data_IF_573933992071
#
_entry.id   IF_573933992071
#
_cell.length_a   1.000
_cell.length_b   1.000
_cell.length_c   1.000
_cell.angle_alpha   90.00
_cell.angle_beta   90.00
_cell.angle_gamma   90.00
#
_symmetry.space_group_name_H-M   'P 1'
#
loop_
_entity.id
_entity.type
_entity.pdbx_description
1 polymer ?
#
# COMPACT_ATOMS: atom_id res chain seq x y z
N UNK A 1 -40.85 46.09 24.17
CA UNK A 1 -41.78 45.25 24.60
C UNK A 1 -40.87 44.16 23.77
N UNK A 2 -40.54 43.41 24.21
CA UNK A 2 -41.02 42.43 25.58
C UNK A 2 -41.71 41.09 25.31
N UNK A 3 -41.30 39.83 25.18
CA UNK A 3 -40.71 39.18 26.43
C UNK A 3 -40.41 37.95 25.98
N UNK A 4 -39.51 37.73 26.67
CA UNK A 4 -38.58 36.55 27.30
C UNK A 4 -39.21 35.88 27.87
N UNK A 5 -39.19 34.61 27.34
CA UNK A 5 -40.10 33.16 28.23
C UNK A 5 -38.38 32.30 28.48
N UNK A 6 -38.23 32.51 29.88
CA UNK A 6 -36.99 31.80 30.98
C UNK A 6 -38.20 30.53 31.68
N UNK A 7 -37.49 29.34 31.39
CA UNK A 7 -38.12 28.02 32.32
C UNK A 7 -36.48 27.32 32.99
N UNK A 8 -37.04 27.40 34.25
CA UNK A 8 -35.72 27.42 35.31
C UNK A 8 -35.11 25.86 35.70
N UNK A 9 -34.20 25.78 36.03
CA UNK A 9 -33.38 24.72 36.45
C UNK A 9 -33.74 24.15 37.82
N UNK A 10 -34.48 22.78 37.72
CA UNK A 10 -34.20 22.04 39.38
C UNK A 10 -33.26 20.95 38.63
N UNK A 11 -31.96 21.32 40.48
CA UNK A 11 -31.29 20.10 40.20
C UNK A 11 -31.73 19.01 41.21
N UNK A 12 -31.53 17.96 40.94
CA UNK A 12 -31.64 16.75 41.69
C UNK A 12 -30.33 16.25 41.95
N UNK A 13 -29.53 16.13 42.92
CA UNK A 13 -28.41 15.42 43.49
C UNK A 13 -29.01 14.03 43.65
N UNK A 14 -28.04 12.93 43.17
CA UNK A 14 -28.29 11.58 43.15
C UNK A 14 -26.63 11.41 43.94
N UNK A 15 -26.98 10.37 44.85
CA UNK A 15 -25.64 10.20 46.05
C UNK A 15 -25.15 8.91 45.77
N UNK A 16 -24.21 8.94 45.15
CA UNK A 16 -23.62 7.50 44.73
C UNK A 16 -22.58 6.86 45.94
N UNK A 17 -23.27 5.44 46.26
CA UNK A 17 -22.33 5.07 47.44
C UNK A 17 -21.71 3.70 46.73
N UNK A 18 -20.18 4.35 46.99
CA UNK A 18 -18.71 3.20 47.22
C UNK A 18 -18.79 1.71 47.74
N UNK A 19 -19.28 1.07 46.94
CA UNK A 19 -18.76 -0.47 47.73
C UNK A 19 -17.72 -1.02 47.42
N UNK A 20 -16.73 -1.14 48.41
CA UNK A 20 -15.15 -1.39 48.41
C UNK A 20 -15.54 -3.12 48.68
N UNK A 21 -15.35 -3.94 47.71
CA UNK A 21 -15.04 -5.52 47.51
C UNK A 21 -13.81 -5.95 48.06
N UNK A 22 -13.57 -6.85 48.90
CA UNK A 22 -12.24 -7.00 49.00
C UNK A 22 -12.06 -8.55 49.15
N UNK A 23 -10.84 -8.84 47.84
CA UNK A 23 -11.09 -10.31 47.69
C UNK A 23 -10.21 -11.24 47.90
N UNK A 24 -9.85 -12.37 48.64
CA UNK A 24 -8.96 -12.54 49.44
C UNK A 24 -7.95 -13.60 48.24
N UNK A 25 -6.75 -13.49 48.52
CA UNK A 25 -5.94 -14.38 48.23
C UNK A 25 -5.73 -15.93 48.13
N UNK A 26 -5.53 -16.88 47.14
CA UNK A 26 -5.62 -18.23 47.60
C UNK A 26 -4.14 -18.74 46.42
N UNK A 27 -3.33 -19.12 46.56
CA UNK A 27 -2.32 -20.10 46.18
C UNK A 27 -2.90 -21.23 45.39
N UNK A 28 -2.36 -21.72 43.86
CA UNK A 28 -2.58 -23.27 43.39
C UNK A 28 -1.18 -23.53 43.24
N UNK A 29 -1.01 -24.48 43.79
CA UNK A 29 0.43 -25.19 43.75
C UNK A 29 0.78 -25.93 42.12
N UNK A 30 2.17 -26.01 42.06
CA UNK A 30 2.56 -26.62 40.42
C UNK A 30 2.25 -28.07 40.45
N UNK A 31 1.75 -28.56 39.43
CA UNK A 31 1.76 -29.56 38.87
C UNK A 31 3.12 -30.51 38.31
N UNK A 32 3.47 -31.49 38.86
CA UNK A 32 4.43 -32.49 37.69
C UNK A 32 4.82 -32.92 36.33
N UNK A 33 5.21 -32.49 35.15
CA UNK A 33 5.69 -32.87 34.65
C UNK A 33 6.76 -34.12 34.47
N UNK A 34 5.48 -35.17 33.93
CA UNK A 34 6.29 -36.49 33.31
C UNK A 34 7.32 -36.37 31.73
N UNK A 35 8.60 -36.87 32.46
CA UNK A 35 9.71 -36.61 31.24
C UNK A 35 9.78 -38.08 30.37
N UNK A 36 9.40 -38.34 29.76
CA UNK A 36 9.28 -39.76 28.66
C UNK A 36 10.59 -39.38 28.06
N UNK A 37 11.87 -40.12 28.09
CA UNK A 37 12.72 -40.57 27.07
C UNK A 37 12.72 -41.77 26.33
N UNK A 38 12.45 -41.31 24.83
CA UNK A 38 12.86 -42.10 23.98
C UNK A 38 13.95 -42.59 23.66
N UNK A 39 14.94 -43.12 24.03
CA UNK A 39 16.41 -43.56 23.27
C UNK A 39 16.10 -44.48 22.00
N UNK A 40 16.61 -43.42 21.09
CA UNK A 40 17.22 -45.15 19.79
C UNK A 40 18.60 -45.09 19.37
N UNK A 41 18.81 -46.23 19.34
CA UNK A 41 20.75 -46.05 18.91
C UNK A 41 20.44 -46.65 17.27
N UNK A 42 21.59 -46.79 16.79
CA UNK A 42 22.10 -45.88 15.41
C UNK A 42 22.72 -47.66 14.87
N UNK A 43 22.47 -48.24 14.18
CA UNK A 43 23.26 -49.44 13.45
C UNK A 43 23.31 -49.45 11.90
N UNK A 44 24.31 -50.31 11.04
CA UNK A 44 24.90 -49.51 10.18
C UNK A 44 24.41 -50.00 8.95
N UNK A 45 24.90 -49.52 8.10
CA UNK A 45 24.80 -49.83 6.55
C UNK A 45 26.18 -50.57 6.16
N UNK A 46 26.45 -51.48 5.56
CA UNK A 46 27.57 -51.79 4.73
C UNK A 46 27.38 -53.19 3.75
N UNK A 47 27.29 -52.97 2.50
CA UNK A 47 28.31 -53.60 1.82
C UNK A 47 27.50 -54.94 1.18
N UNK A 48 27.47 -55.35 -0.39
CA UNK A 48 28.75 -55.19 -1.49
C UNK A 48 28.12 -55.73 -2.58
N UNK A 49 28.56 -54.92 -4.00
CA UNK A 49 29.18 -55.84 -4.96
C UNK A 49 28.09 -56.76 -6.41
N UNK A 50 28.34 -55.88 -7.29
CA UNK A 50 28.84 -56.80 -8.32
C UNK A 50 27.69 -57.32 -9.73
N UNK A 51 27.58 -56.65 -10.78
CA UNK A 51 28.30 -57.35 -12.07
C UNK A 51 28.24 -56.58 -13.09
N UNK A 52 29.37 -57.26 -13.66
CA UNK A 52 29.88 -56.82 -14.84
C UNK A 52 28.85 -56.71 -16.38
N UNK A 53 29.49 -56.26 -17.09
CA UNK A 53 29.18 -55.92 -18.66
C UNK A 53 28.63 -55.08 -19.43
N UNK A 54 29.07 -54.43 -20.81
CA UNK A 54 30.17 -54.61 -21.34
C UNK A 54 30.36 -53.70 -22.07
N UNK A 55 31.79 -53.05 -22.63
CA UNK A 55 31.95 -51.95 -23.85
C UNK A 55 30.95 -52.07 -25.10
N UNK A 56 30.79 -51.05 -25.67
CA UNK A 56 31.61 -50.51 -26.83
C UNK A 56 30.44 -49.07 -27.03
N UNK A 57 31.74 -48.11 -27.18
CA UNK A 57 31.53 -47.06 -28.31
C UNK A 57 30.84 -45.77 -28.08
N UNK A 58 31.80 -44.48 -27.48
CA UNK A 58 31.69 -43.44 -28.63
C UNK A 58 30.41 -42.43 -28.68
N UNK A 59 30.57 -41.19 -27.63
CA UNK A 59 30.18 -40.05 -28.00
C UNK A 59 29.56 -39.32 -26.61
N UNK A 60 29.97 -38.16 -26.70
CA UNK A 60 29.63 -37.38 -25.42
C UNK A 60 28.42 -36.30 -26.39
N UNK A 61 27.36 -35.84 -26.00
CA UNK A 61 26.42 -35.41 -25.34
C UNK A 61 26.43 -33.74 -25.93
N UNK A 62 25.03 -33.29 -26.37
CA UNK A 62 23.91 -33.01 -24.95
C UNK A 62 22.70 -32.80 -25.85
N UNK A 63 21.46 -33.12 -25.68
CA UNK A 63 20.50 -32.84 -25.98
C UNK A 63 19.53 -32.87 -24.45
N UNK A 64 18.57 -31.88 -24.83
CA UNK A 64 17.49 -31.48 -23.52
C UNK A 64 15.99 -32.43 -23.76
N UNK A 65 15.69 -31.84 -22.96
CA UNK A 65 13.65 -31.06 -23.44
C UNK A 65 12.97 -32.49 -22.16
N UNK A 66 12.07 -31.98 -21.58
CA UNK A 66 10.68 -32.35 -20.96
C UNK A 66 10.24 -33.74 -20.72
N UNK A 67 9.77 -33.91 -19.80
CA UNK A 67 8.20 -34.67 -19.40
C UNK A 67 7.71 -36.28 -19.94
N UNK A 68 7.51 -36.64 -18.93
CA UNK A 68 5.87 -37.12 -18.79
C UNK A 68 5.05 -38.09 -17.17
N UNK A 69 4.54 -37.81 -16.85
CA UNK A 69 3.52 -38.38 -15.92
C UNK A 69 3.90 -40.08 -15.24
N UNK A 70 3.27 -39.75 -13.63
CA UNK A 70 2.68 -40.53 -12.87
C UNK A 70 2.31 -41.59 -12.12
N UNK A 71 1.66 -41.81 -11.11
CA UNK A 71 1.28 -42.64 -9.97
C UNK A 71 2.38 -42.87 -8.81
N UNK A 72 1.79 -43.17 -7.59
CA UNK A 72 0.41 -44.10 -7.06
C UNK A 72 0.08 -43.71 -5.38
N UNK A 73 -1.16 -43.83 -5.00
CA UNK A 73 -1.79 -43.88 -4.12
C UNK A 73 -1.52 -43.93 -2.42
N UNK A 74 -2.60 -43.26 -1.79
CA UNK A 74 -3.58 -43.92 -0.69
C UNK A 74 -2.74 -44.39 0.58
N UNK A 75 -2.72 -44.06 1.43
CA UNK A 75 -3.39 -44.46 3.21
C UNK A 75 -4.66 -43.50 3.46
N UNK A 76 -5.35 -44.34 3.79
CA UNK A 76 -6.38 -43.80 4.47
C UNK A 76 -6.19 -43.83 6.66
N UNK A 77 -6.33 -43.01 7.36
CA UNK A 77 -6.63 -43.15 8.49
C UNK A 77 -8.05 -42.17 8.53
N UNK A 78 -9.45 -43.14 9.20
CA UNK A 78 -10.25 -42.38 9.93
C UNK A 78 -10.28 -42.79 11.06
N UNK A 79 -10.35 -41.09 12.07
CA UNK A 79 -10.66 -40.95 13.50
C UNK A 79 -11.81 -39.89 13.43
N UNK A 80 -13.17 -40.85 13.78
CA UNK A 80 -14.37 -40.18 14.46
C UNK A 80 -14.17 -40.14 15.56
N UNK A 81 -14.50 -39.16 16.43
CA UNK A 81 -15.08 -38.76 17.45
C UNK A 81 -15.03 -37.28 17.94
N UNK A 82 -16.69 -36.59 17.97
CA UNK A 82 -17.21 -36.02 18.51
C UNK A 82 -17.25 -34.72 19.42
N UNK A 83 -17.64 -33.91 18.54
CA UNK A 83 -18.78 -32.79 19.68
C UNK A 83 -18.08 -31.79 20.20
N UNK A 84 -17.62 -30.67 19.74
CA UNK A 84 -18.58 -29.18 20.72
C UNK A 84 -17.78 -28.15 19.94
N UNK A 85 -19.03 -26.87 19.95
CA UNK A 85 -18.96 -25.65 19.03
C UNK A 85 -18.23 -24.90 20.30
N UNK A 86 -17.36 -23.53 19.84
CA UNK A 86 -17.50 -22.16 20.16
C UNK A 86 -15.90 -21.65 20.74
N UNK A 87 -15.52 -20.48 21.28
CA UNK A 87 -15.10 -19.86 19.80
C UNK A 87 -13.89 -18.53 20.01
N UNK A 88 -13.37 -18.09 18.97
CA UNK A 88 -13.14 -16.67 18.60
C UNK A 88 -10.93 -16.64 19.30
N UNK A 89 -10.71 -16.15 18.29
CA UNK A 89 -9.57 -15.28 17.81
C UNK A 89 -8.49 -14.67 19.35
N UNK A 90 -7.04 -15.02 18.51
CA UNK A 90 -6.45 -13.96 18.56
C UNK A 90 -5.04 -13.77 18.40
N UNK A 91 -3.87 -12.92 17.97
CA UNK A 91 -3.17 -13.08 16.60
C UNK A 91 -1.78 -13.51 17.34
N UNK A 92 -0.86 -14.10 16.53
CA UNK A 92 0.44 -14.38 16.56
C UNK A 92 1.09 -13.31 16.67
N UNK A 93 2.17 -12.44 17.53
CA UNK A 93 2.78 -11.68 17.41
C UNK A 93 3.77 -12.05 18.87
N UNK A 94 5.03 -11.76 18.92
CA UNK A 94 6.36 -11.96 19.63
C UNK A 94 6.65 -12.93 20.06
N UNK A 95 7.72 -13.40 19.62
CA UNK A 95 8.77 -14.57 20.21
C UNK A 95 9.80 -14.28 19.63
N UNK A 96 10.84 -13.35 19.43
CA UNK A 96 12.29 -12.95 19.06
C UNK A 96 12.99 -12.52 20.60
N UNK A 97 13.54 -13.81 20.22
CA UNK A 97 15.54 -13.64 21.62
C UNK A 97 15.31 -13.18 22.69
N UNK A 98 15.41 -14.77 23.52
CA UNK A 98 16.89 -14.80 24.09
C UNK A 98 17.33 -16.09 24.28
N UNK A 99 18.50 -16.27 23.51
CA UNK A 99 19.56 -17.71 23.39
C UNK A 99 20.77 -16.95 23.77
N UNK A 100 20.50 -17.39 25.32
CA UNK A 100 21.89 -17.02 25.94
C UNK A 100 22.84 -18.60 25.58
N UNK A 101 23.88 -18.55 24.80
CA UNK A 101 24.90 -19.73 24.57
C UNK A 101 25.45 -20.15 25.86
N UNK A 102 25.54 -21.24 26.42
CA UNK A 102 26.16 -21.99 27.70
C UNK A 102 26.99 -22.54 26.78
N UNK A 103 27.68 -22.24 26.35
CA UNK A 103 29.40 -23.62 26.07
C UNK A 103 29.72 -24.43 27.41
N UNK A 104 29.32 -25.95 26.83
CA UNK A 104 30.35 -26.69 27.77
C UNK A 104 31.73 -26.73 27.26
N UNK A 105 32.30 -26.50 28.09
CA UNK A 105 33.92 -27.32 27.85
C UNK A 105 33.79 -28.03 29.31
N UNK A 106 34.56 -29.38 28.94
CA UNK A 106 34.54 -30.52 29.68
C UNK A 106 35.96 -30.95 29.48
N UNK A 107 36.60 -30.28 30.90
CA UNK A 107 37.65 -30.69 31.50
C UNK A 107 38.48 -32.45 30.86
N UNK A 108 39.05 -32.61 30.86
CA UNK A 108 39.81 -33.73 30.77
C UNK A 108 41.36 -33.77 31.76
N UNK A 109 41.84 -34.62 32.14
CA UNK A 109 42.75 -34.59 32.82
C UNK A 109 43.91 -34.53 31.94
N UNK A 110 45.15 -33.39 32.12
CA UNK A 110 46.23 -33.40 31.59
C UNK A 110 46.94 -34.70 32.01
N UNK A 111 47.75 -35.68 31.36
CA UNK A 111 48.50 -36.29 31.25
C UNK A 111 50.28 -35.33 31.45
N UNK A 112 50.80 -35.31 31.86
CA UNK A 112 52.27 -34.75 31.72
C UNK A 112 52.68 -35.40 30.89
N UNK A 113 52.74 -34.89 29.41
CA UNK A 113 53.85 -35.34 29.01
C UNK A 113 54.57 -34.31 28.30
N UNK A 114 56.01 -34.02 28.57
CA UNK A 114 57.13 -32.90 28.36
C UNK A 114 57.31 -32.97 27.23
N UNK A 115 56.10 -32.01 26.62
CA UNK A 115 56.41 -31.58 24.99
C UNK A 115 57.14 -30.66 24.86
N UNK A 116 58.18 -30.93 23.78
CA UNK A 116 58.71 -30.26 22.53
C UNK A 116 58.15 -28.93 22.66
N UNK A 117 58.72 -27.92 22.77
CA UNK A 117 58.87 -26.47 23.30
C UNK A 117 58.06 -25.61 22.02
N UNK A 118 58.15 -26.52 20.96
CA UNK A 118 57.79 -26.24 19.29
C UNK A 118 56.39 -26.41 19.31
N UNK A 119 55.83 -27.35 20.02
CA UNK A 119 53.95 -28.24 20.08
C UNK A 119 53.43 -27.22 20.59
N UNK A 120 54.03 -26.74 21.82
CA UNK A 120 53.00 -25.64 22.23
C UNK A 120 52.87 -24.49 22.15
N UNK A 121 54.37 -23.64 21.16
CA UNK A 121 54.07 -22.83 20.38
C UNK A 121 53.33 -22.70 19.24
N UNK A 122 52.84 -23.54 18.83
CA UNK A 122 51.97 -23.99 17.45
C UNK A 122 50.84 -24.01 17.86
N UNK A 123 50.35 -24.57 18.93
CA UNK A 123 48.97 -24.67 19.82
C UNK A 123 48.25 -23.38 19.80
N UNK A 124 48.86 -22.65 20.53
CA UNK A 124 49.21 -20.72 20.90
C UNK A 124 49.37 -20.63 20.00
N UNK A 125 49.51 -20.21 18.38
CA UNK A 125 49.80 -19.42 17.32
C UNK A 125 48.44 -19.86 16.64
N UNK A 126 47.79 -21.17 16.54
CA UNK A 126 46.39 -21.72 16.15
C UNK A 126 45.12 -21.35 16.91
N UNK A 127 45.13 -21.28 18.49
CA UNK A 127 43.96 -20.17 18.96
C UNK A 127 44.06 -18.96 18.79
N UNK A 128 45.24 -18.58 18.35
CA UNK A 128 45.52 -17.00 18.58
C UNK A 128 44.72 -16.72 16.88
N UNK A 129 44.81 -17.34 15.85
CA UNK A 129 44.61 -17.60 14.53
C UNK A 129 42.94 -17.62 14.63
N UNK A 130 42.88 -18.53 15.32
CA UNK A 130 41.14 -18.80 15.31
C UNK A 130 40.35 -17.76 15.88
N UNK A 131 41.17 -17.20 17.24
CA UNK A 131 40.37 -15.91 17.74
C UNK A 131 40.40 -14.56 16.86
N UNK A 132 41.53 -14.52 16.66
CA UNK A 132 40.79 -13.32 15.40
C UNK A 132 40.05 -13.34 14.07
N UNK A 133 40.07 -14.44 14.03
CA UNK A 133 39.26 -15.07 12.52
C UNK A 133 37.94 -14.62 13.44
N UNK A 134 37.60 -15.27 14.35
CA UNK A 134 36.02 -15.07 14.91
C UNK A 134 35.77 -13.47 15.24
N UNK A 135 36.58 -12.84 16.05
CA UNK A 135 36.62 -11.13 15.96
C UNK A 135 36.77 -10.55 14.13
N UNK A 136 36.97 -11.10 13.23
CA UNK A 136 36.83 -10.32 11.94
C UNK A 136 35.54 -10.84 11.92
N UNK A 137 35.12 -12.34 11.74
CA UNK A 137 33.70 -12.73 11.51
C UNK A 137 32.22 -12.37 12.12
N UNK A 138 32.61 -11.81 13.93
CA UNK A 138 32.02 -11.06 14.40
C UNK A 138 31.59 -9.57 13.74
N UNK A 139 32.84 -8.74 13.76
CA UNK A 139 32.85 -7.27 12.92
C UNK A 139 32.23 -7.68 11.52
N UNK A 140 32.15 -8.70 10.32
CA UNK A 140 31.65 -8.62 9.45
C UNK A 140 29.56 -8.74 9.23
N UNK A 141 29.62 -9.85 10.24
CA UNK A 141 28.14 -9.86 10.74
C UNK A 141 27.73 -8.70 11.62
N UNK A 142 28.31 -7.44 11.68
CA UNK A 142 27.64 -6.45 12.77
C UNK A 142 27.68 -5.72 11.89
N UNK A 143 28.12 -5.65 10.57
CA UNK A 143 28.79 -4.44 9.78
C UNK A 143 27.33 -5.12 8.55
N UNK A 144 27.31 -6.26 8.17
CA UNK A 144 25.89 -6.97 7.95
C UNK A 144 24.57 -6.68 8.38
N UNK A 145 24.87 -6.72 9.96
CA UNK A 145 23.36 -6.36 10.72
C UNK A 145 22.89 -4.81 10.69
N UNK A 146 24.05 -3.73 10.21
CA UNK A 146 23.86 -2.61 10.04
C UNK A 146 23.58 -1.91 9.20
N UNK A 147 23.49 -3.19 7.70
CA UNK A 147 22.87 -2.19 6.34
C UNK A 147 21.42 -2.59 6.02
N UNK A 148 20.96 -2.76 7.00
CA UNK A 148 18.98 -2.78 6.74
C UNK A 148 17.92 -2.43 7.41
N UNK A 149 18.86 -0.78 7.37
CA UNK A 149 17.29 0.00 8.13
C UNK A 149 16.88 0.43 6.98
N UNK A 150 15.58 -0.17 6.40
CA UNK A 150 14.79 0.15 5.78
C UNK A 150 14.10 1.17 6.14
N UNK A 151 14.39 2.79 5.78
CA UNK A 151 13.26 3.93 6.36
C UNK A 151 12.14 3.80 6.00
N UNK A 152 11.48 3.29 6.87
CA UNK A 152 9.94 3.29 6.78
C UNK A 152 9.22 4.78 6.60
N UNK A 153 8.19 4.80 6.15
CA UNK A 153 7.16 6.31 5.92
C UNK A 153 6.07 6.60 7.50
N UNK A 154 6.91 7.72 7.99
CA UNK A 154 6.13 8.41 9.40
C UNK A 154 5.28 9.33 8.76
N UNK A 155 4.47 9.85 10.05
CA UNK A 155 4.08 10.79 9.87
C UNK A 155 4.93 12.69 10.56
N UNK A 156 6.00 11.93 11.16
CA UNK A 156 6.67 12.99 11.76
C UNK A 156 8.01 13.23 11.22
N UNK A 157 8.27 12.24 9.65
CA UNK A 157 9.43 12.55 8.64
C UNK A 157 10.43 13.77 8.75
N UNK A 158 9.69 15.03 8.52
CA UNK A 158 10.15 16.23 8.60
C UNK A 158 9.98 16.75 9.99
N UNK A 159 10.01 16.64 11.18
CA UNK A 159 9.71 16.55 12.32
C UNK A 159 11.15 18.26 12.86
N UNK A 160 12.08 17.34 12.45
CA UNK A 160 13.21 18.24 12.91
C UNK A 160 14.04 18.45 12.10
N UNK A 161 13.66 18.49 10.47
CA UNK A 161 14.08 19.17 9.40
C UNK A 161 13.65 20.26 8.46
N UNK A 162 12.07 19.91 8.41
CA UNK A 162 11.30 21.03 8.40
C UNK A 162 10.32 21.02 8.95
N UNK A 163 9.99 21.48 10.20
CA UNK A 163 8.45 21.61 11.03
C UNK A 163 7.56 22.12 10.60
N UNK A 164 7.64 23.07 9.75
CA UNK A 164 6.82 23.92 9.16
C UNK A 164 6.20 23.34 7.57
N UNK A 165 6.90 22.25 7.37
CA UNK A 165 6.20 21.29 5.56
C UNK A 165 4.78 21.29 5.45
N UNK A 166 4.22 20.86 7.07
CA UNK A 166 2.24 20.49 6.50
C UNK A 166 1.95 21.90 6.26
N UNK A 167 2.50 23.30 6.92
CA UNK A 167 1.59 24.58 7.03
C UNK A 167 2.30 24.71 5.80
N UNK A 168 3.47 24.91 5.16
CA UNK A 168 3.90 25.93 3.99
C UNK A 168 3.28 24.79 3.22
N UNK A 169 3.13 23.98 2.88
CA UNK A 169 2.10 22.93 1.61
C UNK A 169 0.65 23.21 1.62
N UNK A 170 0.37 23.49 2.97
CA UNK A 170 -1.36 23.85 2.74
C UNK A 170 -1.50 24.96 2.64
N UNK A 171 -0.62 26.07 2.87
CA UNK A 171 -1.06 27.59 2.39
C UNK A 171 -0.63 27.89 1.05
N UNK A 172 0.14 27.09 0.65
CA UNK A 172 0.36 27.17 -0.85
C UNK A 172 -0.79 26.58 -1.99
N UNK A 173 -1.83 25.44 -1.04
CA UNK A 173 -2.45 24.46 -2.20
C UNK A 173 -3.64 25.23 -1.79
N UNK A 174 -3.94 25.85 -0.50
CA UNK A 174 -4.96 26.84 -0.47
C UNK A 174 -5.00 28.33 -1.12
N UNK A 175 -4.21 28.54 -1.64
CA UNK A 175 -3.68 29.70 -2.74
C UNK A 175 -3.74 29.27 -3.99
N UNK A 176 -3.49 28.40 -4.43
CA UNK A 176 -4.05 27.67 -5.51
C UNK A 176 -5.70 27.46 -5.94
N UNK A 177 -5.87 26.53 -4.68
CA UNK A 177 -7.67 26.41 -4.82
C UNK A 177 -8.08 27.36 -4.92
N UNK A 178 -8.01 28.91 -4.44
CA UNK A 178 -9.19 29.74 -4.53
C UNK A 178 -8.61 30.49 -5.78
N UNK A 179 -7.70 30.25 -6.73
CA UNK A 179 -7.80 30.29 -8.19
C UNK A 179 -8.40 29.61 -8.92
N UNK A 180 -8.52 28.59 -8.84
CA UNK A 180 -9.59 27.60 -9.70
C UNK A 180 -9.78 26.22 -8.72
N UNK A 181 -11.47 25.86 -8.88
CA UNK A 181 -11.30 24.19 -7.87
C UNK A 181 -10.49 23.12 -8.87
N UNK A 182 -10.76 23.17 -10.08
CA UNK A 182 -9.88 22.75 -11.14
C UNK A 182 -8.74 22.13 -10.01
N UNK A 183 -7.60 22.83 -9.57
CA UNK A 183 -6.40 22.06 -8.71
C UNK A 183 -6.85 20.84 -7.68
N UNK A 184 -8.03 20.51 -6.94
CA UNK A 184 -8.69 19.53 -6.11
C UNK A 184 -8.81 18.37 -7.44
N UNK A 185 -9.47 18.31 -8.25
CA UNK A 185 -9.98 17.10 -8.78
C UNK A 185 -8.07 16.79 -9.50
N UNK A 186 -7.62 17.89 -10.15
CA UNK A 186 -6.15 17.68 -10.86
C UNK A 186 -4.99 17.62 -10.03
N UNK A 187 -5.13 17.38 -8.95
CA UNK A 187 -3.93 17.12 -7.45
C UNK A 187 -4.57 15.58 -7.19
N UNK A 188 -5.66 15.49 -7.16
CA UNK A 188 -5.98 14.13 -6.20
C UNK A 188 -5.96 13.13 -7.51
N UNK A 189 -6.07 13.13 -8.97
CA UNK A 189 -6.01 12.06 -9.99
C UNK A 189 -4.43 12.28 -10.16
N UNK A 190 -3.76 13.27 -10.22
CA UNK A 190 -1.95 13.46 -10.65
C UNK A 190 -1.04 12.30 -9.32
N UNK A 191 -1.81 12.25 -8.06
CA UNK A 191 -1.51 11.53 -7.20
C UNK A 191 -1.53 9.95 -7.15
N UNK A 192 -2.71 9.55 -7.81
CA UNK A 192 -3.00 8.50 -7.90
C UNK A 192 -2.27 7.92 -9.72
N UNK A 193 -1.98 8.55 -10.43
CA UNK A 193 -1.23 8.43 -11.67
C UNK A 193 0.12 8.18 -10.86
N UNK A 194 0.93 9.17 -10.91
CA UNK A 194 2.21 8.85 -9.78
C UNK A 194 2.09 7.17 -9.49
N UNK A 195 1.18 6.97 -8.50
CA UNK A 195 1.32 5.79 -7.20
C UNK A 195 1.06 4.57 -8.32
N UNK A 196 0.39 4.86 -9.47
CA UNK A 196 -0.01 3.66 -10.55
C UNK A 196 1.33 2.97 -11.55
N UNK A 197 1.95 4.20 -11.68
CA UNK A 197 3.29 4.38 -12.87
C UNK A 197 4.24 3.30 -12.59
N UNK A 198 4.98 4.12 -11.64
CA UNK A 198 6.27 3.74 -10.67
C UNK A 198 6.30 3.49 -9.33
N UNK A 199 4.95 3.82 -8.58
CA UNK A 199 5.06 3.81 -6.92
C UNK A 199 5.06 5.74 -7.04
N UNK A 200 5.05 6.08 -5.98
CA UNK A 200 4.73 7.14 -5.45
C UNK A 200 6.26 7.76 -5.34
N UNK A 201 6.67 8.23 -6.04
CA UNK A 201 7.95 8.98 -6.52
C UNK A 201 7.82 10.03 -7.10
N UNK A 202 7.22 10.47 -7.54
CA UNK A 202 6.56 11.86 -8.64
C UNK A 202 7.66 11.57 -10.05
N UNK A 203 7.55 10.56 -9.92
CA UNK A 203 7.90 10.41 -11.53
C UNK A 203 7.00 11.14 -13.00
N UNK A 204 5.76 10.85 -12.63
CA UNK A 204 4.67 11.84 -13.49
C UNK A 204 4.91 13.45 -12.90
N UNK A 205 5.72 13.87 -12.75
CA UNK A 205 6.32 15.47 -12.27
C UNK A 205 7.47 16.08 -13.62
N UNK A 206 8.23 15.05 -14.15
CA UNK A 206 9.25 15.35 -14.32
C UNK A 206 8.84 15.84 -16.01
N UNK A 207 9.65 17.29 -16.88
CA UNK A 207 8.74 17.46 -17.80
C UNK A 207 9.04 16.59 -18.76
N UNK A 208 8.78 17.06 -20.25
CA UNK A 208 8.59 15.72 -21.35
C UNK A 208 9.96 15.88 -21.97
N UNK A 209 10.41 14.96 -22.81
CA UNK A 209 10.32 13.51 -22.90
C UNK A 209 9.84 13.03 -21.71
N UNK A 210 8.52 12.29 -21.17
CA UNK A 210 8.69 11.51 -20.24
C UNK A 210 7.01 10.86 -20.18
N UNK A 211 6.07 10.64 -18.80
CA UNK A 211 4.83 9.68 -18.89
C UNK A 211 3.69 10.43 -19.33
N UNK A 212 4.30 12.10 -19.20
CA UNK A 212 2.95 12.82 -19.81
C UNK A 212 2.60 12.62 -20.95
N UNK A 213 3.68 12.80 -21.65
CA UNK A 213 3.20 12.22 -23.35
C UNK A 213 2.86 10.97 -23.75
N UNK A 214 2.27 10.05 -23.12
CA UNK A 214 1.20 9.11 -22.86
C UNK A 214 -0.14 9.44 -22.84
N UNK A 215 -0.71 8.83 -23.66
CA UNK A 215 -2.13 9.34 -24.03
C UNK A 215 -3.23 9.42 -22.86
N UNK A 216 -3.11 8.42 -22.01
CA UNK A 216 -4.00 8.43 -20.63
C UNK A 216 -3.54 9.68 -19.78
N UNK A 217 -2.05 10.08 -19.62
CA UNK A 217 -1.74 10.82 -19.28
C UNK A 217 -2.02 12.85 -19.55
N UNK A 218 -1.56 12.85 -21.08
CA UNK A 218 -2.46 13.95 -22.04
C UNK A 218 -3.63 14.76 -21.41
N UNK A 219 -4.28 14.13 -20.68
CA UNK A 219 -5.60 14.82 -20.01
C UNK A 219 -5.36 15.44 -18.71
N UNK A 220 -4.12 14.88 -17.92
CA UNK A 220 -4.01 15.36 -16.40
C UNK A 220 -3.63 17.01 -16.75
N UNK A 221 -4.71 17.94 -15.97
CA UNK A 221 -4.42 18.88 -15.99
C UNK A 221 -3.55 19.97 -15.34
N UNK A 222 -3.10 20.93 -16.04
CA UNK A 222 -1.87 21.72 -15.42
C UNK A 222 -1.82 22.56 -14.31
N UNK A 223 -3.02 22.51 -13.31
CA UNK A 223 -3.24 22.99 -12.84
C UNK A 223 -3.27 21.82 -11.19
N UNK A 224 -3.02 20.59 -11.51
CA UNK A 224 -2.38 19.86 -10.43
C UNK A 224 -0.82 19.61 -10.08
N UNK A 225 -0.17 20.08 -11.59
CA UNK A 225 1.47 20.27 -11.60
C UNK A 225 1.74 21.57 -11.01
N UNK A 226 0.68 22.30 -11.22
CA UNK A 226 1.44 23.78 -10.91
C UNK A 226 1.17 23.86 -9.20
N UNK A 227 0.06 23.31 -8.40
CA UNK A 227 0.12 22.44 -7.07
C UNK A 227 1.26 22.25 -6.55
N UNK A 228 1.36 21.54 -7.28
CA UNK A 228 2.66 20.94 -6.59
C UNK A 228 3.92 22.00 -6.50
N UNK A 229 4.37 22.27 -8.11
CA UNK A 229 5.82 23.45 -8.05
C UNK A 229 5.56 24.80 -7.18
N UNK A 230 4.17 24.78 -6.76
CA UNK A 230 3.92 26.17 -6.24
C UNK A 230 4.51 25.68 -4.80
N UNK A 231 3.72 24.80 -4.64
CA UNK A 231 3.88 24.02 -2.87
C UNK A 231 5.82 23.73 -2.65
N UNK A 232 6.24 23.05 -3.67
CA UNK A 232 7.60 23.09 -3.42
C UNK A 232 8.35 24.58 -3.39
N UNK A 233 8.05 25.64 -4.13
CA UNK A 233 8.91 26.83 -4.14
C UNK A 233 8.26 27.63 -2.90
N UNK A 234 7.29 27.23 -1.78
CA UNK A 234 6.65 27.52 -0.57
C UNK A 234 8.03 27.03 0.35
N UNK A 235 7.40 25.58 0.28
CA UNK A 235 8.21 24.91 0.81
C UNK A 235 10.10 25.25 0.88
N UNK A 236 10.35 25.04 -0.25
CA UNK A 236 12.00 25.52 -0.87
C UNK A 236 12.65 27.30 -0.32
N UNK A 237 11.55 28.20 0.20
CA UNK A 237 11.15 29.30 0.92
C UNK A 237 11.43 29.85 2.00
N UNK A 238 11.28 28.59 3.45
CA UNK A 238 12.33 27.94 4.20
C UNK A 238 13.69 28.01 3.99
N UNK A 239 14.10 28.49 4.58
CA UNK A 239 15.45 28.31 4.87
C UNK A 239 16.09 26.90 5.73
N UNK A 240 15.09 26.30 6.35
CA UNK A 240 15.65 25.17 6.85
C UNK A 240 14.88 23.85 6.35
N UNK A 241 13.97 24.32 5.06
CA UNK A 241 13.13 23.18 4.55
C UNK A 241 14.02 22.93 3.12
N UNK A 242 14.83 24.10 2.20
CA UNK A 242 15.37 24.04 1.12
C UNK A 242 15.69 22.98 0.65
N UNK A 243 15.44 22.29 0.05
CA UNK A 243 15.99 21.29 -0.33
C UNK A 243 16.42 19.77 0.32
N UNK A 244 15.22 19.36 1.16
CA UNK A 244 15.12 18.85 2.17
C UNK A 244 13.84 17.67 2.14
N UNK A 245 12.73 18.30 1.37
CA UNK A 245 11.47 18.11 1.13
C UNK A 245 11.45 17.38 -0.16
N UNK A 246 11.02 16.15 -0.21
CA UNK A 246 10.84 15.78 -2.24
C UNK A 246 9.69 15.93 -2.22
N UNK A 247 9.37 15.88 -3.63
CA UNK A 247 8.31 16.25 -4.54
C UNK A 247 7.25 15.41 -4.27
N UNK A 248 7.39 13.94 -4.03
CA UNK A 248 6.74 12.84 -3.46
C UNK A 248 5.99 13.00 -2.21
N UNK A 249 6.69 13.84 -1.18
CA UNK A 249 6.00 13.67 -0.07
C UNK A 249 5.05 15.48 -0.10
N UNK A 250 5.33 16.08 -1.35
CA UNK A 250 4.35 17.80 -1.10
C UNK A 250 3.67 17.09 -2.47
N UNK A 251 3.74 16.06 -2.96
CA UNK A 251 2.35 16.09 -3.98
C UNK A 251 1.16 14.96 -2.85
N UNK A 252 2.05 14.06 -1.86
CA UNK A 252 1.32 13.21 -0.92
C UNK A 252 0.50 14.45 0.07
N UNK A 253 1.15 15.37 0.02
CA UNK A 253 0.03 16.24 1.02
C UNK A 253 -0.36 17.14 0.51
N UNK A 254 -0.19 17.71 -0.77
CA UNK A 254 -1.14 18.34 -1.56
C UNK A 254 -2.07 17.61 -1.83
N UNK A 255 -2.41 16.13 -1.99
CA UNK A 255 -3.73 15.35 -1.91
C UNK A 255 -4.49 15.45 -0.82
N UNK A 256 -4.21 15.35 0.32
CA UNK A 256 -4.56 15.75 1.24
C UNK A 256 -5.62 16.92 1.55
N UNK A 257 -4.87 18.03 1.22
CA UNK A 257 -5.01 19.36 1.77
C UNK A 257 -5.99 19.67 0.87
N UNK A 258 -6.39 19.40 -0.77
CA UNK A 258 -7.19 19.60 -1.81
C UNK A 258 -8.53 18.56 -1.42
N UNK A 259 -8.41 17.21 -0.49
CA UNK A 259 -9.37 16.68 -0.20
C UNK A 259 -10.30 17.11 0.62
N UNK A 260 -9.28 17.87 1.64
CA UNK A 260 -10.37 18.82 2.89
C UNK A 260 -10.68 20.19 2.63
N UNK A 261 -9.93 20.74 1.47
CA UNK A 261 -10.37 21.72 0.88
C UNK A 261 -11.85 21.50 -0.32
N UNK A 262 -12.01 20.78 -0.65
CA UNK A 262 -12.98 20.25 -1.06
C UNK A 262 -14.23 19.52 -0.56
N UNK A 263 -14.61 19.51 1.05
CA UNK A 263 -15.13 19.20 1.78
C UNK A 263 -15.08 17.53 2.49
N UNK A 264 -13.62 16.89 2.02
CA UNK A 264 -13.42 15.48 2.28
C UNK A 264 -12.85 15.65 3.67
N UNK A 265 -12.67 13.99 3.99
CA UNK A 265 -11.79 14.18 5.33
C UNK A 265 -10.54 14.73 5.25
N UNK A 266 -10.61 14.83 6.56
CA UNK A 266 -8.78 14.96 7.22
C UNK A 266 -8.08 13.37 7.52
N UNK A 267 -6.64 13.61 7.18
CA UNK A 267 -5.81 12.47 7.32
C UNK A 267 -4.04 12.85 7.91
N UNK A 268 -3.70 12.25 8.40
CA UNK A 268 -2.28 12.29 9.21
C UNK A 268 -1.55 11.27 7.33
N UNK A 269 -0.88 11.99 7.09
CA UNK A 269 -0.07 11.68 6.02
C UNK A 269 1.40 11.21 6.39
N UNK A 270 1.53 9.37 5.79
CA UNK A 270 3.37 9.24 6.10
C UNK A 270 3.60 9.63 5.15
N UNK A 271 5.34 10.33 5.39
CA UNK A 271 6.03 11.09 4.89
C UNK A 271 7.75 10.45 4.66
N UNK A 272 8.42 10.59 4.10
CA UNK A 272 9.80 10.12 3.55
C UNK A 272 9.93 9.46 2.34
N UNK A 273 9.21 9.89 1.18
CA UNK A 273 9.32 9.05 0.17
C UNK A 273 10.68 10.10 -0.46
N UNK A 274 11.53 9.16 -1.81
CA UNK A 274 12.22 10.08 -2.65
C UNK A 274 11.49 10.72 -3.92
N UNK A 275 12.07 10.92 -4.80
CA UNK A 275 11.78 11.53 -6.01
C UNK A 275 12.50 9.60 -7.18
N UNK A 276 11.80 10.23 -8.17
CA UNK A 276 12.09 8.68 -8.59
C UNK A 276 12.95 9.28 -10.08
N UNK A 277 13.72 8.81 -10.41
CA UNK A 277 14.70 9.73 -11.91
C UNK A 277 14.19 8.86 -13.01
N UNK A 278 13.37 8.13 -13.54
CA UNK A 278 13.01 7.49 -14.24
C UNK A 278 11.14 8.12 -14.91
N UNK A 279 10.80 8.50 -15.63
CA UNK A 279 9.94 9.07 -16.25
C UNK A 279 9.84 8.72 -17.82
N UNK A 280 8.97 7.96 -18.26
CA UNK A 280 8.99 7.36 -19.69
C UNK A 280 7.08 7.35 -20.19
N UNK A 281 6.86 7.66 -21.44
CA UNK A 281 5.62 7.30 -21.80
C UNK A 281 5.25 5.99 -22.25
N UNK A 282 6.25 5.09 -22.28
CA UNK A 282 5.99 3.76 -22.73
C UNK A 282 6.29 2.79 -20.87
N UNK A 283 6.18 3.70 -19.79
CA UNK A 283 6.20 3.17 -18.56
C UNK A 283 4.66 3.15 -18.58
N UNK A 284 3.78 3.95 -18.78
CA UNK A 284 2.21 4.24 -18.29
C UNK A 284 1.52 3.46 -18.98
N UNK A 285 2.29 2.79 -19.97
CA UNK A 285 1.50 1.62 -20.63
C UNK A 285 0.59 0.55 -19.66
N UNK A 286 -0.39 0.26 -19.90
CA UNK A 286 -0.90 -0.94 -19.11
C UNK A 286 -1.02 -0.45 -17.89
N UNK A 287 -0.93 0.12 -17.09
CA UNK A 287 -0.68 0.09 -15.22
C UNK A 287 -1.78 1.26 -14.66
N UNK A 288 -2.26 2.00 -15.79
CA UNK A 288 -3.69 2.49 -15.75
C UNK A 288 -4.72 2.04 -15.93
N UNK A 289 -6.31 1.99 -14.97
CA UNK A 289 -7.16 2.24 -15.20
C UNK A 289 -7.76 2.69 -16.38
N UNK A 290 -8.17 1.76 -17.64
CA UNK A 290 -9.44 2.07 -18.20
C UNK A 290 -10.90 2.40 -17.94
N UNK A 291 -11.87 3.37 -18.62
CA UNK A 291 -12.89 3.92 -18.07
C UNK A 291 -14.14 2.84 -18.65
N UNK A 292 -13.32 1.94 -19.42
CA UNK A 292 -14.54 0.65 -19.93
C UNK A 292 -14.31 -0.91 -19.08
N UNK A 293 -13.00 -0.58 -17.91
CA UNK A 293 -12.75 -1.88 -17.47
C UNK A 293 -14.32 -2.54 -16.88
N UNK A 294 -13.78 -3.87 -16.89
CA UNK A 294 -15.17 -4.53 -15.99
C UNK A 294 -14.38 -4.71 -14.38
N UNK A 295 -15.02 -5.17 -13.77
CA UNK A 295 -14.86 -5.23 -11.82
C UNK A 295 -13.56 -6.52 -12.07
N UNK A 296 -13.60 -7.53 -12.87
CA UNK A 296 -12.14 -8.67 -12.74
C UNK A 296 -10.88 -7.69 -12.77
N UNK A 297 -10.81 -6.92 -14.12
CA UNK A 297 -10.08 -5.84 -14.53
C UNK A 297 -9.81 -4.82 -13.53
N UNK A 298 -10.76 -4.42 -12.88
CA UNK A 298 -10.14 -3.08 -12.16
C UNK A 298 -10.08 -3.62 -10.51
N UNK A 299 -10.28 -4.83 -10.29
CA UNK A 299 -9.63 -5.68 -8.91
C UNK A 299 -8.36 -6.26 -9.45
N UNK A 300 -8.04 -7.03 -11.00
CA UNK A 300 -6.74 -7.54 -11.02
C UNK A 300 -5.40 -5.96 -11.06
N UNK A 301 -6.07 -5.15 -11.43
CA UNK A 301 -4.95 -3.81 -11.35
C UNK A 301 -4.84 -2.89 -10.30
N UNK A 302 -5.60 -2.90 -9.26
CA UNK A 302 -5.36 -2.95 -7.89
C UNK A 302 -4.88 -3.42 -6.95
N UNK A 303 -5.02 -5.07 -7.16
CA UNK A 303 -4.58 -6.16 -6.78
C UNK A 303 -2.87 -6.75 -6.59
N UNK A 304 -2.62 -5.95 -8.01
CA UNK A 304 -1.29 -6.09 -8.58
C UNK A 304 -0.35 -4.76 -7.78
N UNK A 305 -1.15 -3.99 -7.19
CA UNK A 305 -0.35 -2.83 -6.09
C UNK A 305 -0.96 -3.02 -4.58
N UNK A 306 -1.59 -3.88 -4.28
CA UNK A 306 -1.48 -4.00 -2.88
C UNK A 306 -2.89 -3.86 -2.32
N UNK A 307 -3.59 -3.40 -3.44
CA UNK A 307 -5.01 -2.99 -3.43
C UNK A 307 -6.29 -3.92 -3.09
N UNK A 308 -7.23 -3.55 -1.70
CA UNK A 308 -8.23 -4.78 -1.97
C UNK A 308 -9.55 -4.22 -3.17
N UNK A 309 -10.24 -4.67 -3.45
CA UNK A 309 -11.92 -4.23 -3.71
C UNK A 309 -12.63 -3.49 -2.97
N UNK A 310 -12.04 -3.20 -1.84
CA UNK A 310 -12.56 -2.20 -0.76
C UNK A 310 -12.05 -1.16 -1.19
N UNK A 311 -10.55 -1.01 -1.05
CA UNK A 311 -9.78 0.09 -1.38
C UNK A 311 -10.19 0.62 -2.89
N UNK A 312 -10.32 -0.42 -3.89
CA UNK A 312 -10.62 0.17 -5.44
C UNK A 312 -11.97 1.17 -5.06
N UNK A 313 -13.00 0.57 -4.74
CA UNK A 313 -14.08 1.51 -4.80
C UNK A 313 -14.14 2.54 -3.73
N UNK A 314 -13.38 2.64 -2.81
CA UNK A 314 -13.46 3.64 -1.98
C UNK A 314 -12.32 4.70 -2.68
N UNK A 315 -11.44 4.81 -3.83
CA UNK A 315 -10.58 5.08 -4.46
C UNK A 315 -11.40 5.56 -5.68
N UNK A 316 -12.20 4.92 -6.21
CA UNK A 316 -13.18 5.33 -7.15
C UNK A 316 -13.87 6.51 -7.04
N UNK A 317 -14.75 6.36 -5.29
CA UNK A 317 -14.92 7.97 -5.10
C UNK A 317 -14.65 8.54 -5.25
N UNK A 318 -13.39 9.21 -5.12
CA UNK A 318 -12.59 10.70 -6.13
C UNK A 318 -13.27 10.96 -7.04
N UNK A 319 -14.25 10.00 -8.09
CA UNK A 319 -14.87 10.76 -8.92
C UNK A 319 -16.26 11.72 -8.85
N UNK A 320 -16.65 11.52 -7.69
CA UNK A 320 -17.59 12.93 -6.70
C UNK A 320 -16.85 13.86 -7.12
N UNK A 321 -15.57 14.25 -7.57
CA UNK A 321 -15.57 16.11 -7.92
C UNK A 321 -14.52 15.58 -9.21
N UNK A 322 -14.57 16.73 -9.69
CA UNK A 322 -14.04 17.14 -11.25
C UNK A 322 -14.60 16.24 -12.60
N UNK A 323 -13.60 16.38 -13.87
CA UNK A 323 -14.18 16.47 -14.82
C UNK A 323 -13.83 15.00 -15.95
N UNK A 324 -14.42 14.89 -16.99
CA UNK A 324 -14.28 13.90 -18.12
C UNK A 324 -14.29 14.46 -19.14
N UNK A 325 -13.49 14.40 -20.66
CA UNK A 325 -13.61 14.79 -21.49
C UNK A 325 -14.91 13.72 -22.25
N UNK A 326 -15.37 14.21 -23.08
CA UNK A 326 -16.46 13.57 -23.49
C UNK A 326 -16.21 12.08 -24.36
N UNK A 327 -15.17 12.49 -24.75
CA UNK A 327 -14.49 10.73 -25.67
C UNK A 327 -14.25 9.84 -24.87
N UNK A 328 -13.97 10.05 -23.50
CA UNK A 328 -13.78 9.10 -22.27
C UNK A 328 -15.14 8.20 -21.90
N UNK A 329 -16.27 8.71 -22.38
CA UNK A 329 -17.30 7.74 -21.85
C UNK A 329 -18.52 7.81 -23.07
N UNK A 330 -18.22 8.52 -24.58
CA UNK A 330 -19.25 8.96 -25.21
C UNK A 330 -19.75 7.22 -26.35
N UNK A 331 -18.53 6.16 -25.61
CA UNK A 331 -19.15 4.53 -26.45
C UNK A 331 -20.12 4.75 -25.62
N UNK A 332 -20.68 4.75 -24.15
CA UNK A 332 -21.81 4.68 -23.76
C UNK A 332 -23.31 5.29 -23.83
N UNK A 333 -22.89 6.58 -24.51
CA UNK A 333 -24.27 7.47 -24.97
C UNK A 333 -24.40 7.10 -26.48
N UNK A 334 -23.58 6.76 -27.21
CA UNK A 334 -23.48 6.99 -29.00
C UNK A 334 -23.43 5.15 -29.52
N UNK A 335 -22.70 4.17 -29.49
CA UNK A 335 -22.15 3.23 -29.52
C UNK A 335 -21.73 2.20 -28.34
N UNK A 336 -22.32 1.69 -28.07
CA UNK A 336 -22.28 0.76 -26.07
C UNK A 336 -22.05 -0.46 -26.88
N UNK A 337 -23.09 -0.97 -27.68
CA UNK A 337 -22.57 -2.16 -28.29
C UNK A 337 -23.50 -2.84 -29.69
N UNK A 338 -23.31 -3.71 -30.79
CA UNK A 338 -23.93 -3.79 -31.49
C UNK A 338 -25.57 -3.98 -31.64
N UNK A 339 -26.11 -4.42 -30.08
CA UNK A 339 -27.11 -4.50 -29.98
C UNK A 339 -28.08 -3.09 -29.42
N UNK A 340 -27.29 -2.12 -28.65
CA UNK A 340 -27.63 -1.39 -27.70
C UNK A 340 -26.83 0.19 -28.19
N UNK A 341 -27.42 1.37 -29.11
CA UNK A 341 -26.87 2.42 -28.73
C UNK A 341 -26.29 3.29 -27.59
N UNK A 342 -27.45 3.32 -26.65
CA UNK A 342 -26.87 3.55 -25.54
C UNK A 342 -26.79 2.55 -24.12
N UNK A 343 -25.63 2.25 -23.74
CA UNK A 343 -25.48 1.85 -22.28
C UNK A 343 -26.98 1.18 -21.37
N UNK A 344 -27.30 0.18 -21.58
CA UNK A 344 -28.33 -0.48 -20.70
C UNK A 344 -28.66 0.01 -19.22
N UNK A 345 -27.02 -0.07 -18.77
CA UNK A 345 -27.11 0.44 -17.15
C UNK A 345 -26.94 1.39 -17.09
N UNK A 346 -26.72 2.81 -17.95
CA UNK A 346 -27.11 3.81 -17.48
C UNK A 346 -28.59 4.37 -17.63
N UNK A 347 -28.99 5.36 -16.53
CA UNK A 347 -29.96 6.59 -16.25
C UNK A 347 -30.12 6.99 -17.86
N UNK A 348 -31.84 6.28 -18.60
CA UNK A 348 -31.31 6.97 -19.69
C UNK A 348 -31.68 8.34 -20.17
N UNK A 349 -32.31 9.05 -18.58
CA UNK A 349 -32.65 11.02 -18.60
C UNK A 349 -31.15 11.15 -18.61
N UNK A 350 -30.46 10.58 -17.80
CA UNK A 350 -28.93 11.23 -17.70
C UNK A 350 -28.32 10.96 -19.31
N UNK A 351 -28.60 9.77 -19.88
CA UNK A 351 -28.03 9.89 -20.90
C UNK A 351 -28.32 10.46 -22.15
N UNK A 352 -29.74 11.28 -22.00
CA UNK A 352 -30.04 12.39 -22.93
C UNK A 352 -29.66 13.50 -22.89
N UNK A 353 -29.16 13.87 -20.97
CA UNK A 353 -28.58 15.19 -20.61
C UNK A 353 -27.17 15.13 -21.22
N UNK A 354 -26.45 14.30 -21.30
CA UNK A 354 -24.75 13.58 -21.74
C UNK A 354 -24.72 13.99 -22.94
N UNK A 355 -25.70 13.46 -23.74
CA UNK A 355 -25.47 13.94 -25.32
C UNK A 355 -26.25 15.59 -25.76
N UNK A 356 -26.61 16.31 -24.68
CA UNK A 356 -26.58 17.56 -25.29
C UNK A 356 -25.24 18.33 -24.92
N UNK A 357 -24.84 17.64 -24.03
CA UNK A 357 -23.61 18.81 -23.27
C UNK A 357 -22.67 17.99 -24.09
N UNK A 358 -22.31 16.46 -24.74
CA UNK A 358 -21.60 15.94 -25.83
C UNK A 358 -22.43 15.60 -27.23
N UNK A 359 -22.80 16.35 -28.00
CA UNK A 359 -23.63 16.15 -28.94
C UNK A 359 -22.13 15.34 -30.15
N UNK A 360 -22.25 14.49 -31.11
CA UNK A 360 -21.15 13.67 -31.92
C UNK A 360 -20.41 14.91 -32.54
N UNK A 361 -19.20 14.42 -32.34
CA UNK A 361 -18.61 15.68 -32.55
C UNK A 361 -17.87 16.92 -31.80
N UNK A 362 -18.06 17.14 -30.92
CA UNK A 362 -18.22 18.06 -29.84
C UNK A 362 -16.53 18.22 -29.92
N UNK A 363 -16.15 19.57 -29.74
CA UNK A 363 -14.90 19.83 -29.68
C UNK A 363 -14.28 18.72 -28.44
N UNK A 364 -13.33 18.53 -28.71
CA UNK A 364 -12.70 17.38 -27.68
C UNK A 364 -11.99 17.71 -26.26
N UNK A 365 -11.27 18.94 -26.40
CA UNK A 365 -11.32 19.84 -24.69
C UNK A 365 -12.22 19.76 -23.96
N UNK A 366 -13.41 19.96 -24.66
CA UNK A 366 -14.81 20.04 -23.71
C UNK A 366 -14.91 19.14 -22.51
N UNK A 367 -15.12 19.18 -21.02
CA UNK A 367 -15.08 18.18 -20.38
C UNK A 367 -15.95 18.69 -19.40
N UNK A 368 -16.57 17.70 -19.01
CA UNK A 368 -18.49 17.47 -18.07
C UNK A 368 -17.87 17.51 -16.73
N UNK A 369 -18.58 17.31 -15.35
CA UNK A 369 -18.85 16.57 -14.34
C UNK A 369 -18.64 15.30 -14.80
N UNK A 370 -18.23 14.34 -13.13
CA UNK A 370 -17.82 13.27 -13.02
C UNK A 370 -19.09 13.37 -12.50
N UNK A 371 -19.40 14.43 -11.56
CA UNK A 371 -20.69 13.84 -10.38
C UNK A 371 -21.73 14.80 -10.83
N UNK A 372 -22.69 14.52 -11.23
CA UNK A 372 -23.87 15.65 -11.76
C UNK A 372 -24.94 16.04 -10.54
N UNK A 373 -23.94 15.96 -9.23
CA UNK A 373 -25.11 15.89 -7.76
C UNK A 373 -24.32 17.10 -7.50
N UNK A 374 -23.13 16.81 -7.14
CA UNK A 374 -22.22 17.78 -5.66
C UNK A 374 -21.24 17.75 -6.82
N UNK A 375 -21.09 18.45 -7.89
CA UNK A 375 -19.39 18.30 -9.00
C UNK A 375 -18.17 18.69 -7.97
N UNK A 376 -18.48 19.55 -6.96
CA UNK A 376 -17.60 20.51 -6.36
C UNK A 376 -17.67 20.10 -5.03
N UNK A 377 -17.91 19.39 -4.64
CA UNK A 377 -17.98 18.54 -3.02
C UNK A 377 -17.16 17.51 -3.08
N UNK A 378 -16.26 17.01 -1.97
CA UNK A 378 -15.69 15.56 -2.04
C UNK A 378 -16.64 15.06 -0.98
N UNK A 379 -17.97 14.33 -1.49
CA UNK A 379 -19.02 13.50 -0.47
C UNK A 379 -19.14 12.07 -1.44
N UNK A 380 -20.42 11.38 -0.19
CA UNK A 380 -20.80 10.56 -1.31
C UNK A 380 -22.08 10.38 -2.32
N UNK A 381 -21.89 11.81 -2.98
CA UNK A 381 -22.89 11.16 -3.67
C UNK A 381 -22.83 10.92 -5.06
N UNK A 382 -21.49 10.19 -5.35
CA UNK A 382 -20.92 9.77 -6.29
C UNK A 382 -21.65 8.10 -6.04
N UNK A 383 -21.66 7.69 -4.88
CA UNK A 383 -21.92 6.15 -4.89
C UNK A 383 -23.56 6.19 -4.76
N UNK A 384 -24.51 7.38 -4.58
CA UNK A 384 -25.91 7.69 -4.26
C UNK A 384 -26.36 7.83 -6.24
N UNK A 385 -25.52 8.03 -7.11
CA UNK A 385 -25.60 8.29 -8.16
C UNK A 385 -25.44 7.18 -8.57
N UNK A 386 -24.49 6.14 -8.29
CA UNK A 386 -24.25 4.59 -8.75
C UNK A 386 -25.77 3.99 -8.44
N UNK A 387 -26.01 4.09 -7.77
CA UNK A 387 -27.42 3.30 -7.45
C UNK A 387 -28.64 3.91 -8.18
N UNK A 388 -28.76 4.92 -8.75
CA UNK A 388 -29.40 5.75 -9.89
C UNK A 388 -29.27 5.43 -11.32
N UNK A 389 -27.96 4.58 -11.47
CA UNK A 389 -27.81 4.43 -12.90
C UNK A 389 -26.51 5.66 -13.37
N UNK A 390 -26.07 6.54 -12.88
CA UNK A 390 -25.78 8.04 -13.15
C UNK A 390 -24.14 8.17 -12.80
N UNK A 391 -23.41 6.87 -12.46
CA UNK A 391 -22.33 6.59 -13.03
C UNK A 391 -21.63 6.77 -14.39
N UNK A 392 -20.68 7.77 -14.50
CA UNK A 392 -20.58 8.23 -16.23
C UNK A 392 -19.51 7.26 -16.70
N UNK A 393 -18.40 7.18 -16.11
CA UNK A 393 -18.15 5.89 -16.92
C UNK A 393 -18.32 3.99 -16.89
N UNK A 394 -18.29 3.61 -17.83
CA UNK A 394 -18.57 2.07 -17.11
C UNK A 394 -18.08 1.26 -15.91
N UNK A 395 -16.51 1.87 -15.83
CA UNK A 395 -15.86 1.46 -14.81
C UNK A 395 -16.06 1.98 -13.36
N UNK A 396 -17.01 3.16 -13.47
CA UNK A 396 -18.05 3.56 -12.47
C UNK A 396 -18.98 2.88 -12.05
N UNK A 397 -20.06 2.41 -12.85
CA UNK A 397 -21.27 1.72 -12.98
C UNK A 397 -21.14 0.35 -12.33
N UNK A 398 -20.41 -0.22 -13.37
CA UNK A 398 -20.15 -1.36 -12.81
C UNK A 398 -19.68 -2.21 -11.87
N UNK A 399 -19.46 -0.53 -10.43
CA UNK A 399 -19.08 -0.73 -9.16
C UNK A 399 -20.70 -1.91 -8.28
N UNK A 400 -21.65 -0.50 -8.78
CA UNK A 400 -22.75 -1.46 -8.43
C UNK A 400 -24.02 -2.06 -9.28
N UNK A 401 -23.44 -2.29 -10.59
CA UNK A 401 -24.35 -3.65 -11.42
C UNK A 401 -23.77 -4.76 -11.13
N UNK A 402 -22.21 -5.09 -10.85
CA UNK A 402 -21.59 -6.34 -10.04
C UNK A 402 -22.32 -6.39 -8.69
N UNK A 403 -22.66 -7.81 -8.46
CA UNK A 403 -22.94 -8.34 -7.33
C UNK A 403 -22.31 -8.19 -6.53
N UNK A 404 -20.95 -8.54 -6.59
CA UNK A 404 -19.47 -8.66 -5.39
C UNK A 404 -19.44 -7.42 -4.97
N UNK A 405 -19.42 -6.09 -5.71
CA UNK A 405 -19.09 -4.96 -5.14
C UNK A 405 -20.38 -4.53 -4.30
N UNK A 406 -21.47 -4.62 -4.81
CA UNK A 406 -22.70 -3.93 -5.18
C UNK A 406 -22.99 -3.37 -3.25
N UNK A 407 -22.66 -4.18 -2.60
CA UNK A 407 -22.92 -4.11 -1.14
C UNK A 407 -22.06 -2.67 -0.50
N UNK A 408 -20.74 -2.86 -0.86
CA UNK A 408 -19.92 -1.95 -0.34
C UNK A 408 -20.40 -0.35 -1.18
N UNK A 409 -20.52 -0.18 -2.26
CA UNK A 409 -21.30 0.71 -2.76
C UNK A 409 -22.36 1.39 -2.00
N UNK A 410 -23.40 0.30 -1.89
CA UNK A 410 -24.96 0.80 -0.92
C UNK A 410 -24.11 0.73 0.51
N UNK A 411 -23.58 0.54 1.38
CA UNK A 411 -22.65 1.45 2.53
C UNK A 411 -22.59 2.70 2.36
N UNK A 412 -21.53 2.41 1.43
CA UNK A 412 -20.88 4.46 1.00
C UNK A 412 -21.91 5.14 0.73
N UNK A 413 -23.30 5.47 -0.28
CA UNK A 413 -24.13 5.54 -0.61
C UNK A 413 -24.90 6.08 0.80
N UNK A 414 -25.43 4.91 1.76
CA UNK A 414 -26.00 5.60 2.97
C UNK A 414 -25.58 6.46 4.37
N UNK A 415 -23.88 5.90 4.03
CA UNK A 415 -22.93 6.34 5.53
C UNK A 415 -21.71 7.37 4.47
N UNK A 416 -22.14 8.20 4.57
CA UNK A 416 -20.69 9.44 4.44
C UNK A 416 -19.32 8.85 5.08
N UNK A 417 -20.04 9.16 6.58
CA UNK A 417 -18.65 8.56 7.51
C UNK A 417 -17.74 7.33 6.79
N UNK A 418 -18.68 6.67 6.74
CA UNK A 418 -17.83 4.93 6.58
C UNK A 418 -17.48 5.26 5.06
N UNK A 419 -17.68 5.83 4.26
CA UNK A 419 -16.89 6.05 2.80
C UNK A 419 -15.53 6.87 3.05
N UNK A 420 -15.50 8.26 3.74
CA UNK A 420 -14.74 8.88 3.78
C UNK A 420 -13.07 8.18 4.82
N UNK A 421 -14.10 6.99 6.04
CA UNK A 421 -12.78 6.49 6.08
C UNK A 421 -12.34 5.49 5.64
N UNK A 422 -13.28 4.67 4.65
CA UNK A 422 -12.37 4.00 3.66
C UNK A 422 -11.67 4.58 2.89
N UNK A 423 -12.12 5.63 2.66
CA UNK A 423 -10.93 6.58 1.34
C UNK A 423 -9.80 7.25 2.08
N UNK A 424 -9.52 7.16 3.73
CA UNK A 424 -8.65 7.55 4.01
C UNK A 424 -7.53 6.36 4.34
N UNK A 425 -8.14 5.04 4.35
CA UNK A 425 -7.50 4.01 4.62
C UNK A 425 -7.08 3.57 3.32
N UNK A 426 -7.44 3.51 2.08
CA UNK A 426 -7.09 3.15 0.84
C UNK A 426 -6.33 4.38 0.36
N UNK A 427 -6.54 5.30 0.31
CA UNK A 427 -5.20 6.41 -0.03
C UNK A 427 -4.07 6.96 1.05
N UNK A 428 -4.28 6.07 2.16
CA UNK A 428 -2.67 5.53 2.71
C UNK A 428 -2.26 4.89 2.50
N UNK A 429 -2.62 3.60 2.11
CA UNK A 429 -2.34 2.25 1.12
C UNK A 429 -1.61 2.88 -0.06
N UNK A 430 -2.66 3.42 -0.92
CA UNK A 430 -1.98 3.94 -2.28
C UNK A 430 -0.72 4.49 -2.17
N UNK A 431 -0.78 5.48 -1.14
CA UNK A 431 0.38 6.27 -0.71
C UNK A 431 1.39 5.52 -0.82
N UNK A 432 1.68 4.26 -0.45
CA UNK A 432 2.45 3.28 0.18
C UNK A 432 2.91 2.43 -1.33
N UNK A 433 2.57 2.43 -2.06
CA UNK A 433 2.65 1.67 -3.74
C UNK A 433 3.83 2.37 -4.13
N UNK A 434 4.42 1.53 -4.41
CA UNK A 434 6.31 1.56 -5.21
C UNK A 434 6.86 2.69 -4.29
N UNK A 435 7.14 2.46 -2.89
CA UNK A 435 7.50 3.76 -2.86
C UNK A 435 9.51 3.69 -2.53
N UNK A 436 10.06 5.04 -3.11
CA UNK A 436 11.51 5.20 -2.26
C UNK A 436 11.89 5.30 -1.46
N UNK A 437 12.79 4.65 -0.74
CA UNK A 437 13.29 5.37 0.67
C UNK A 437 14.51 5.39 0.87
N UNK A 438 15.37 6.21 1.48
CA UNK A 438 16.66 5.97 1.86
C UNK A 438 17.59 6.33 1.15
N UNK A 439 17.91 5.54 0.24
CA UNK A 439 19.18 5.78 -0.68
C UNK A 439 18.43 5.69 -2.26
N UNK A 440 17.40 4.87 -2.08
CA UNK A 440 16.70 5.18 -3.39
C UNK A 440 15.97 5.93 -4.52
N UNK A 441 16.79 6.98 -4.62
CA UNK A 441 15.96 7.97 -5.41
C UNK A 441 16.76 9.51 -4.52
N UNK A 442 16.07 10.35 -4.97
CA UNK A 442 16.90 11.79 -4.81
C UNK A 442 15.81 12.72 -3.82
N UNK A 443 15.87 14.17 -3.46
CA UNK A 443 15.19 14.95 -3.02
C UNK A 443 15.47 16.00 -4.51
N UNK A 444 14.52 15.96 -5.32
CA UNK A 444 14.44 17.08 -6.36
C UNK A 444 14.80 18.55 -6.34
N UNK A 445 15.23 19.33 -6.68
CA UNK A 445 15.41 20.78 -6.39
C UNK A 445 14.30 21.40 -7.24
N UNK A 446 13.80 21.12 -8.21
CA UNK A 446 13.07 21.30 -8.90
C UNK A 446 11.85 20.18 -9.38
N UNK A 447 10.57 19.98 -9.19
CA UNK A 447 10.33 18.94 -9.62
C UNK A 447 9.66 18.26 -11.03
N UNK A 448 10.27 19.11 -12.13
CA UNK A 448 10.19 19.14 -13.45
C UNK A 448 11.34 18.29 -13.89
N UNK A 449 12.41 18.49 -13.05
CA UNK A 449 13.93 17.44 -13.60
C UNK A 449 14.84 16.67 -12.59
N UNK A 450 15.47 15.79 -12.73
CA UNK A 450 16.42 15.09 -12.04
C UNK A 450 17.19 16.37 -11.74
N UNK A 451 18.33 16.42 -10.55
CA UNK A 451 19.37 16.91 -10.02
C UNK A 451 20.44 17.19 -10.91
#
# INVERSE_FOLDING_TARGET
MSTVTTQNLRSTTTRTQIATYTSRSSKPKPKSVMLLLLKSKPKPIDWLRQRRIGDVGGGYGFAGVREIFALVDRVHVELEVGGEQLPWSTPWSDYSLLVSWSFWFVFFPKKLIETDDKHAKQQQQQEEMESRSAILLSFLLLALLLTTTSAQLRSDFYKNTCPNVESLVRSAVTKKFQQTFVTAPATLRLFFHDCFVRGCDASVLIASPSEKDHPDDLSLAGDGFDTVIKAKAAVDSDSRCANKVSCADILALATRDVVVLAGGPSYTVELGRRDGRISTAAGVQRHLPQPNFNLDQLNAMFSSNGLTQTDMIALSGAHTIGFSHCGRFSNRIYKFSPKSRIDPTLNSAYALQLRQMCPINVDPRIAINMDPTTPNTFDNAYYKNLQQGKGLFSSDEILFTDTRSKSTVNLFASNNGAFQQAFVTAITKLGRVGVKTGNQGEIRRDCTRIN
#
